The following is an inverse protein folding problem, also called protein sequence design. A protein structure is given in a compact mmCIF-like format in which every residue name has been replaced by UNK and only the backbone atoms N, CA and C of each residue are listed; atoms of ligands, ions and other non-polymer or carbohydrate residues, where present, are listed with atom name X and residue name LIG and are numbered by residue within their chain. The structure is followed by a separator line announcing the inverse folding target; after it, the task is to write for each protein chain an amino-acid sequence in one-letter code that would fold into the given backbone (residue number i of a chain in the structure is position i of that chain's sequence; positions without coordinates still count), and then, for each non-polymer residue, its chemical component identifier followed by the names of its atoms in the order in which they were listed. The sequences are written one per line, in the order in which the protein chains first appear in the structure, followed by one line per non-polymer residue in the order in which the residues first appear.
data_IF_130381494771
#
_entry.id   IF_130381494771
#
_cell.length_a   1.000
_cell.length_b   1.000
_cell.length_c   1.000
_cell.angle_alpha   90.00
_cell.angle_beta   90.00
_cell.angle_gamma   90.00
#
_symmetry.space_group_name_H-M   'P 1'
#
loop_
_entity.id
_entity.type
_entity.pdbx_description
1 polymer ?
#
# COMPACT_ATOMS: atom_id res chain seq x y z
N UNK A 1 -12.57 -3.24 22.59
CA UNK A 1 -12.29 -2.80 21.12
C UNK A 1 -12.38 -1.70 21.22
N UNK A 2 -11.09 -1.29 20.45
CA UNK A 2 -10.45 0.07 20.56
C UNK A 2 -10.58 0.54 19.31
N UNK A 3 -11.77 1.15 19.33
CA UNK A 3 -12.18 2.25 17.95
C UNK A 3 -10.91 2.80 17.06
N UNK A 4 -10.27 2.68 16.59
CA UNK A 4 -9.06 3.03 15.43
C UNK A 4 -9.45 3.34 14.40
N UNK A 5 -11.19 4.66 14.30
CA UNK A 5 -11.87 4.84 13.30
C UNK A 5 -10.93 6.58 13.28
N UNK A 6 -10.30 6.80 12.54
CA UNK A 6 -9.71 8.37 12.11
C UNK A 6 -10.97 9.28 12.61
N UNK A 7 -10.66 10.36 13.12
CA UNK A 7 -11.68 11.46 13.45
C UNK A 7 -11.77 11.97 11.86
N UNK A 8 -13.33 12.31 12.04
CA UNK A 8 -13.78 12.95 10.40
C UNK A 8 -12.69 14.50 10.07
N UNK A 9 -12.29 15.17 11.05
CA UNK A 9 -11.31 16.46 10.83
C UNK A 9 -9.83 15.92 10.26
N UNK A 10 -9.43 14.60 10.58
CA UNK A 10 -8.26 14.03 9.77
C UNK A 10 -8.47 13.75 8.83
N UNK A 11 -9.79 13.11 8.58
CA UNK A 11 -10.23 12.51 6.93
C UNK A 11 -10.48 13.55 5.95
N UNK A 12 -10.77 14.69 6.48
CA UNK A 12 -10.91 15.78 5.51
C UNK A 12 -9.38 16.64 5.46
N UNK A 13 -8.85 16.68 6.03
CA UNK A 13 -6.82 16.67 5.68
C UNK A 13 -6.55 15.85 4.25
N UNK A 14 -6.78 14.41 4.78
CA UNK A 14 -6.39 13.63 3.66
C UNK A 14 -6.78 14.02 2.69
N UNK A 15 -8.36 14.18 2.18
CA UNK A 15 -9.38 14.98 1.33
C UNK A 15 -8.56 15.63 0.42
N UNK A 16 -8.22 16.75 0.98
CA UNK A 16 -7.35 18.31 0.72
C UNK A 16 -6.01 17.50 -0.01
N UNK A 17 -5.41 16.51 0.63
CA UNK A 17 -4.02 16.56 0.32
C UNK A 17 -4.46 15.55 -1.18
N UNK A 18 -5.55 14.81 -1.52
CA UNK A 18 -5.79 13.55 -2.96
C UNK A 18 -6.07 14.77 -3.79
N UNK A 19 -6.97 16.11 -3.81
CA UNK A 19 -7.00 16.83 -4.76
C UNK A 19 -6.10 17.98 -4.85
N UNK A 20 -4.51 17.56 -5.43
CA UNK A 20 -3.05 17.87 -5.62
C UNK A 20 -3.36 19.08 -6.77
N UNK A 21 -2.10 20.14 -6.21
CA UNK A 21 -2.32 21.15 -7.41
C UNK A 21 -2.00 21.05 -8.93
N UNK A 22 -3.18 21.13 -9.32
CA UNK A 22 -3.07 21.15 -10.81
C UNK A 22 -2.27 21.89 -11.29
N UNK A 23 -1.38 21.53 -12.49
CA UNK A 23 -0.34 22.13 -13.16
C UNK A 23 -1.44 22.47 -14.31
N UNK A 24 -1.27 23.94 -14.88
CA UNK A 24 -1.66 24.41 -16.06
C UNK A 24 -0.86 23.11 -17.43
N UNK A 25 -2.14 22.29 -18.06
CA UNK A 25 -1.90 21.10 -19.01
C UNK A 25 -1.75 19.76 -18.01
N UNK A 26 -1.76 19.44 -17.11
CA UNK A 26 -1.95 17.85 -16.30
C UNK A 26 -3.58 17.69 -16.82
N UNK A 27 -3.54 16.75 -17.03
CA UNK A 27 -5.05 15.96 -17.60
C UNK A 27 -5.37 14.98 -15.97
N UNK A 28 -4.30 14.27 -15.80
CA UNK A 28 -3.91 12.98 -14.71
C UNK A 28 -3.24 14.12 -14.11
N UNK A 29 -3.25 13.65 -12.35
CA UNK A 29 -3.23 14.49 -11.31
C UNK A 29 -2.42 13.60 -10.74
N UNK A 30 -2.77 12.29 -10.13
CA UNK A 30 -2.15 11.44 -9.10
C UNK A 30 -2.53 9.85 -9.80
N UNK A 31 -2.02 8.86 -8.78
CA UNK A 31 -2.75 7.72 -9.01
C UNK A 31 -4.06 7.88 -7.68
N UNK A 32 -5.21 7.56 -7.80
CA UNK A 32 -5.77 7.42 -7.01
C UNK A 32 -6.26 6.36 -5.75
N UNK A 33 -5.88 5.24 -6.86
CA UNK A 33 -5.85 4.14 -5.59
C UNK A 33 -5.36 2.61 -6.62
N UNK A 34 -4.75 2.12 -6.03
CA UNK A 34 -4.45 0.49 -6.24
C UNK A 34 -4.99 -0.29 -5.72
N UNK A 35 -6.06 -1.07 -6.75
CA UNK A 35 -7.58 -2.26 -6.44
C UNK A 35 -6.77 -3.26 -6.46
N UNK A 36 -6.54 -4.29 -5.51
CA UNK A 36 -6.81 -5.31 -4.89
C UNK A 36 -7.79 -6.01 -4.55
N UNK A 37 -7.73 -7.61 -4.79
CA UNK A 37 -8.50 -8.58 -4.15
C UNK A 37 -8.03 -9.74 -3.47
N UNK A 38 -9.31 -10.51 -2.59
CA UNK A 38 -8.64 -11.16 -1.79
C UNK A 38 -9.83 -11.90 -1.75
N UNK A 39 -9.94 -13.58 -1.34
CA UNK A 39 -10.69 -14.17 -0.88
C UNK A 39 -11.59 -13.71 0.68
N UNK A 40 -12.92 -13.73 0.93
CA UNK A 40 -12.87 -13.48 2.16
C UNK A 40 -12.46 -13.47 3.61
N UNK A 41 -11.84 -14.80 3.45
CA UNK A 41 -11.44 -15.68 4.25
C UNK A 41 -9.98 -15.48 4.89
N UNK A 42 -9.42 -14.19 3.58
CA UNK A 42 -8.33 -14.03 3.95
C UNK A 42 -8.54 -12.40 4.24
N UNK A 43 -9.34 -11.96 4.53
CA UNK A 43 -9.53 -10.36 4.72
C UNK A 43 -8.73 -10.09 6.03
N UNK A 44 -8.77 -10.63 7.27
CA UNK A 44 -8.26 -10.85 8.93
C UNK A 44 -6.64 -10.90 8.32
N UNK A 45 -5.84 -11.45 7.74
CA UNK A 45 -4.97 -11.40 7.65
C UNK A 45 -4.37 -10.25 6.89
N UNK A 46 -5.10 -9.89 5.94
CA UNK A 46 -4.86 -8.61 4.92
C UNK A 46 -5.02 -7.38 5.69
N UNK A 47 -5.72 -7.13 6.56
CA UNK A 47 -5.86 -6.42 7.73
C UNK A 47 -4.78 -6.12 8.21
N UNK A 48 -4.76 -7.10 8.86
CA UNK A 48 -3.42 -7.41 10.30
C UNK A 48 -2.08 -6.51 9.23
N UNK A 49 -1.85 -7.06 7.75
CA UNK A 49 -1.20 -6.39 6.90
C UNK A 49 -0.93 -5.24 7.16
N UNK A 50 -1.82 -4.63 6.48
CA UNK A 50 -1.85 -3.33 5.98
C UNK A 50 -1.97 -2.49 7.07
N UNK A 51 -3.17 -2.85 7.99
CA UNK A 51 -3.48 -2.07 8.95
C UNK A 51 -2.54 -2.08 10.34
N UNK A 52 -1.89 -3.33 10.52
CA UNK A 52 -1.31 -3.25 11.94
C UNK A 52 0.20 -2.94 11.50
N UNK A 53 0.61 -4.35 11.06
CA UNK A 53 2.14 -4.16 10.16
C UNK A 53 2.66 -2.73 9.82
N UNK A 54 2.28 -2.01 8.57
CA UNK A 54 2.06 -1.72 7.61
C UNK A 54 1.91 -0.08 8.50
N UNK A 55 0.63 -0.41 9.08
CA UNK A 55 0.84 0.99 10.08
C UNK A 55 -0.38 1.66 9.62
N UNK A 56 -0.89 1.68 7.67
CA UNK A 56 -1.64 2.04 6.81
C UNK A 56 -3.20 2.12 7.59
N UNK A 57 -3.70 4.05 7.74
CA UNK A 57 -5.16 4.28 8.20
C UNK A 57 -5.72 3.50 7.99
N UNK A 58 -7.09 2.53 8.34
CA UNK A 58 -8.46 2.75 7.35
C UNK A 58 -8.80 3.84 7.42
N UNK A 59 -9.29 4.14 5.65
CA UNK A 59 -9.63 5.28 5.74
C UNK A 59 -11.30 5.42 5.16
N UNK A 60 -11.55 4.26 4.77
CA UNK A 60 -12.94 3.31 3.96
C UNK A 60 -13.68 2.31 4.56
N UNK A 61 -14.76 1.66 4.81
CA UNK A 61 -15.30 0.98 4.62
C UNK A 61 -16.56 0.72 4.53
N UNK A 62 -17.42 -0.41 3.37
CA UNK A 62 -18.33 -0.76 3.00
C UNK A 62 -18.84 -1.97 3.45
N UNK A 63 -20.26 -2.01 3.44
CA UNK A 63 -20.77 -3.35 3.31
C UNK A 63 -21.37 -3.56 5.25
N UNK A 64 -22.76 -3.66 5.30
CA UNK A 64 -22.66 -4.40 6.21
C UNK A 64 -24.18 -5.40 6.74
N UNK A 65 -23.76 -6.71 6.97
CA UNK A 65 -22.74 -6.87 8.01
C UNK A 65 -21.84 -7.40 7.67
N UNK A 66 -21.76 -7.90 6.50
CA UNK A 66 -20.18 -8.52 5.99
C UNK A 66 -19.68 -7.26 5.23
N UNK A 67 -17.93 -6.64 5.58
CA UNK A 67 -17.10 -5.82 4.44
C UNK A 67 -16.99 -6.26 3.54
N UNK A 68 -17.79 -5.81 2.36
CA UNK A 68 -17.35 -5.58 0.94
C UNK A 68 -16.19 -4.90 0.71
N UNK A 69 -15.64 -4.21 1.43
CA UNK A 69 -14.44 -3.54 0.89
C UNK A 69 -14.29 -2.75 1.75
N UNK A 70 -12.34 -1.71 1.51
CA UNK A 70 -12.13 -1.81 2.24
C UNK A 70 -11.01 -0.61 1.87
N UNK A 71 -10.69 0.29 2.04
CA UNK A 71 -9.62 1.90 1.89
C UNK A 71 -8.55 2.02 2.93
N UNK A 72 -7.08 1.77 2.45
CA UNK A 72 -6.00 2.36 3.47
C UNK A 72 -5.51 3.45 2.75
N UNK A 73 -5.19 4.42 3.49
CA UNK A 73 -4.39 5.29 3.21
C UNK A 73 -2.81 5.08 2.87
N UNK A 74 -2.18 5.66 2.08
CA UNK A 74 -0.54 5.18 1.63
C UNK A 74 -0.34 6.99 1.02
N UNK A 75 0.15 8.01 2.11
CA UNK A 75 0.26 8.86 1.10
C UNK A 75 -0.95 9.87 1.03
N UNK A 76 -1.08 10.22 -0.69
CA UNK A 76 -1.59 11.32 -1.40
C UNK A 76 -2.73 9.75 -2.21
N UNK A 77 -2.42 8.51 -2.11
CA UNK A 77 -3.03 7.39 -2.40
C UNK A 77 -3.39 6.72 -1.56
N UNK A 78 -4.38 5.39 -2.46
CA UNK A 78 -5.18 4.65 -1.63
C UNK A 78 -5.10 2.96 -1.84
N UNK A 79 -4.77 1.95 -1.26
CA UNK A 79 -4.98 1.24 -1.54
C UNK A 79 -6.40 0.20 -1.14
N UNK A 80 -7.06 -0.02 -2.37
CA UNK A 80 -8.47 -0.28 -2.08
C UNK A 80 -8.61 -1.71 -2.07
N UNK A 81 -9.05 -3.23 -0.94
CA UNK A 81 -9.34 -4.16 -1.31
C UNK A 81 -10.72 -4.64 -1.15
N UNK A 82 -11.02 -5.35 -1.70
CA UNK A 82 -12.05 -6.60 -2.25
C UNK A 82 -12.21 -7.68 -1.55
N UNK A 83 -12.63 -8.31 -0.74
CA UNK A 83 -12.67 -9.79 -0.17
C UNK A 83 -14.01 -10.55 -1.13
N UNK A 84 -13.97 -10.65 -2.25
CA UNK A 84 -14.69 -11.18 -3.04
C UNK A 84 -14.31 -12.43 -4.56
N UNK A 85 -13.26 -12.43 -4.17
CA UNK A 85 -12.31 -13.19 -4.69
C UNK A 85 -13.20 -14.92 -4.67
N UNK A 86 -13.04 -15.39 -5.72
CA UNK A 86 -13.30 -16.64 -5.49
C UNK A 86 -12.20 -17.65 -5.61
N UNK A 87 -11.30 -17.45 -6.57
CA UNK A 87 -9.77 -18.25 -6.50
C UNK A 87 -8.62 -17.33 -6.01
N UNK A 88 -7.31 -17.81 -6.05
CA UNK A 88 -6.18 -16.94 -5.87
C UNK A 88 -5.85 -16.52 -7.17
N UNK A 89 -5.61 -15.08 -7.52
CA UNK A 89 -5.57 -14.06 -8.44
C UNK A 89 -4.71 -14.52 -8.59
N UNK A 90 -3.74 -14.88 -10.17
CA UNK A 90 -2.04 -15.04 -11.15
C UNK A 90 -1.71 -13.23 -10.99
N UNK A 91 -0.27 -12.92 -10.79
CA UNK A 91 0.19 -12.06 -11.21
C UNK A 91 -0.12 -11.65 -12.75
N UNK A 92 -1.05 -10.31 -12.73
CA UNK A 92 -1.34 -9.93 -14.24
C UNK A 92 -0.35 -8.88 -15.13
N UNK A 93 -0.47 -7.57 -15.69
CA UNK A 93 0.73 -6.84 -16.05
C UNK A 93 1.01 -5.52 -15.11
N UNK A 94 0.23 -5.18 -14.03
CA UNK A 94 0.91 -4.57 -12.97
C UNK A 94 1.76 -5.99 -12.30
N UNK A 95 2.80 -5.79 -11.91
CA UNK A 95 3.93 -6.83 -11.65
C UNK A 95 4.03 -6.31 -9.85
N UNK A 96 4.78 -5.05 -9.80
CA UNK A 96 4.15 -4.45 -7.76
C UNK A 96 3.59 -3.31 -8.10
N UNK A 97 3.84 -2.54 -6.91
CA UNK A 97 3.25 -1.42 -6.69
C UNK A 97 4.70 -1.31 -5.54
N UNK A 98 5.08 0.15 -5.77
CA UNK A 98 5.97 0.43 -4.60
C UNK A 98 4.95 1.13 -3.50
N UNK A 99 6.09 1.03 -2.27
CA UNK A 99 5.31 2.01 -0.94
C UNK A 99 6.64 3.12 -0.83
N UNK A 100 6.68 4.59 -1.12
CA UNK A 100 7.35 5.09 -0.55
C UNK A 100 7.42 5.15 1.13
N UNK A 101 9.15 5.19 1.87
CA UNK A 101 9.51 4.65 2.94
C UNK A 101 10.96 6.07 3.28
N UNK A 102 10.97 5.82 4.34
CA UNK A 102 12.52 6.32 5.27
C UNK A 102 12.82 5.15 5.68
N UNK A 103 12.37 4.40 6.13
CA UNK A 103 12.83 3.09 6.83
C UNK A 103 12.59 1.54 5.99
N UNK A 104 13.58 1.36 5.49
CA UNK A 104 13.15 0.43 3.97
C UNK A 104 13.11 -1.04 5.10
N UNK A 105 14.33 -0.76 5.96
CA UNK A 105 15.50 -2.36 6.68
C UNK A 105 14.22 -2.54 7.75
N UNK A 106 13.55 -1.78 8.43
CA UNK A 106 12.92 -1.64 9.93
C UNK A 106 11.76 -2.51 9.21
N UNK A 107 10.73 -2.07 8.19
CA UNK A 107 9.71 -2.39 7.10
C UNK A 107 10.30 -4.32 7.07
N UNK A 108 11.34 -4.49 6.71
CA UNK A 108 11.46 -6.43 5.94
C UNK A 108 11.57 -6.87 7.15
N UNK A 109 12.43 -6.15 8.54
CA UNK A 109 12.29 -7.17 9.44
C UNK A 109 11.29 -7.37 10.26
N UNK A 110 10.36 -6.34 10.00
CA UNK A 110 8.85 -6.73 10.69
C UNK A 110 7.50 -7.57 9.85
N UNK A 111 8.32 -7.62 8.46
CA UNK A 111 7.62 -8.42 7.25
C UNK A 111 8.09 -9.76 7.95
N UNK A 112 9.44 -9.92 7.69
CA UNK A 112 10.48 -11.09 7.69
C UNK A 112 9.63 -11.51 9.38
N UNK A 113 9.74 -11.42 10.68
CA UNK A 113 9.01 -11.87 12.17
C UNK A 113 7.48 -12.42 12.04
N UNK A 114 6.71 -11.55 10.63
CA UNK A 114 5.34 -12.16 10.39
C UNK A 114 5.32 -12.70 9.59
N UNK A 115 6.29 -13.54 9.16
CA UNK A 115 6.46 -14.35 8.60
C UNK A 115 5.78 -14.38 6.72
N UNK A 116 6.12 -13.20 6.48
CA UNK A 116 6.29 -12.74 5.33
C UNK A 116 7.38 -12.85 4.31
N UNK A 117 7.38 -13.21 2.68
CA UNK A 117 8.53 -13.67 2.26
C UNK A 117 9.36 -12.30 1.56
N UNK A 118 10.52 -12.49 1.93
CA UNK A 118 11.47 -11.25 1.10
C UNK A 118 11.78 -11.59 0.04
N UNK A 119 11.64 -11.23 -1.03
CA UNK A 119 11.99 -11.72 -2.21
C UNK A 119 13.64 -11.11 -2.81
N UNK A 120 13.64 -9.90 -2.03
CA UNK A 120 15.04 -9.13 -2.52
C UNK A 120 15.39 -8.06 -0.89
N UNK A 121 16.78 -8.55 -0.53
CA UNK A 121 17.15 -7.88 0.56
C UNK A 121 16.99 -6.42 0.40
N UNK A 122 17.25 -6.04 1.80
CA UNK A 122 17.67 -4.47 1.13
C UNK A 122 18.86 -3.94 0.75
N UNK A 123 19.02 -3.56 -0.19
CA UNK A 123 19.98 -2.78 -1.07
C UNK A 123 20.28 -1.65 -1.37
N UNK A 124 20.95 -0.65 -1.52
CA UNK A 124 21.50 0.47 -2.25
C UNK A 124 21.45 0.32 -4.00
N UNK A 125 20.99 0.43 -4.96
CA UNK A 125 20.68 0.89 -6.32
C UNK A 125 21.10 2.24 -6.50
N UNK A 126 21.41 2.14 -7.81
CA UNK A 126 21.33 3.26 -8.58
C UNK A 126 20.78 3.08 -10.17
N UNK A 127 19.40 3.87 -9.58
CA UNK A 127 18.35 4.07 -11.00
C UNK A 127 18.85 4.84 -12.55
N UNK A 128 19.57 4.22 -13.71
CA UNK A 128 20.11 5.08 -14.24
C UNK A 128 19.34 5.60 -15.41
N UNK A 129 18.16 6.22 -14.73
CA UNK A 129 17.76 6.93 -15.55
C UNK A 129 18.28 8.86 -15.51
N UNK A 130 17.55 10.04 -16.06
CA UNK A 130 18.11 10.89 -16.57
C UNK A 130 17.07 12.08 -16.27
N UNK A 131 17.31 12.53 -14.47
CA UNK A 131 18.29 12.48 -13.59
C UNK A 131 18.79 11.17 -13.03
N UNK A 132 19.64 10.48 -12.84
CA UNK A 132 20.30 9.13 -11.99
C UNK A 132 18.93 9.32 -11.01
N UNK A 133 18.50 7.90 -10.28
CA UNK A 133 18.29 8.08 -8.88
C UNK A 133 18.92 6.93 -8.36
N UNK A 134 19.56 7.40 -6.85
CA UNK A 134 19.73 6.75 -6.09
C UNK A 134 19.13 6.59 -4.87
N UNK A 135 18.56 5.11 -4.77
CA UNK A 135 17.10 4.81 -4.04
C UNK A 135 18.08 3.98 -3.06
N UNK A 136 16.96 3.39 -1.76
CA UNK A 136 17.38 2.01 -1.06
C UNK A 136 15.88 1.13 -1.59
N UNK A 137 16.23 0.26 -2.04
CA UNK A 137 15.28 -1.02 -2.00
C UNK A 137 15.27 -2.74 -1.37
N UNK A 138 13.58 -2.72 -1.46
CA UNK A 138 13.54 -3.84 -1.18
C UNK A 138 12.34 -4.35 -1.55
N UNK A 139 12.11 -5.87 -1.65
CA UNK A 139 10.92 -6.35 -2.31
C UNK A 139 10.09 -7.91 -0.94
N UNK A 140 8.93 -7.51 -1.29
CA UNK A 140 8.13 -8.05 0.12
C UNK A 140 6.89 -9.11 -0.73
N UNK A 141 6.72 -10.20 -0.01
CA UNK A 141 5.44 -11.18 -0.56
C UNK A 141 4.38 -10.14 0.07
N UNK A 142 3.33 -9.85 -0.14
CA UNK A 142 2.12 -9.64 0.48
C UNK A 142 0.93 -10.70 1.24
N UNK A 143 0.40 -10.43 2.09
CA UNK A 143 -0.47 -11.29 2.39
C UNK A 143 -1.66 -12.10 1.61
N UNK A 144 -1.86 -11.76 0.08
CA UNK A 144 -2.35 -12.49 -1.05
C UNK A 144 -1.45 -12.42 -2.23
N UNK A 145 -0.67 -12.58 -1.90
CA UNK A 145 0.45 -13.29 -2.76
C UNK A 145 0.74 -11.87 -4.10
N UNK A 146 0.83 -10.91 -3.78
CA UNK A 146 1.25 -9.40 -3.61
C UNK A 146 2.65 -9.18 -4.25
N UNK A 147 3.47 -8.38 -5.19
CA UNK A 147 4.65 -7.94 -4.75
C UNK A 147 4.53 -6.62 -4.79
N UNK A 148 5.20 -5.86 -3.60
CA UNK A 148 5.61 -5.02 -2.82
C UNK A 148 6.93 -4.48 -2.80
N UNK A 149 6.87 -3.72 -3.38
CA UNK A 149 8.52 -2.68 -3.19
C UNK A 149 8.43 -1.69 -2.11
N UNK A 150 9.61 -1.57 -1.35
CA UNK A 150 9.47 -1.05 -0.56
C UNK A 150 10.88 0.24 -0.79
N UNK A 151 10.80 1.37 -0.90
CA UNK A 151 11.24 2.37 -1.55
C UNK A 151 11.41 3.65 -0.82
N UNK A 152 12.85 3.77 -0.72
CA UNK A 152 13.58 5.10 -0.25
C UNK A 152 14.25 5.75 -0.78
N UNK A 153 14.09 7.36 -1.74
CA UNK A 153 15.00 7.54 -2.36
C UNK A 153 15.95 8.59 -1.69
N UNK A 154 17.29 8.29 -2.17
CA UNK A 154 18.78 8.75 -1.56
C UNK A 154 18.76 10.36 -2.10
N UNK A 155 18.95 11.47 -1.31
CA UNK A 155 19.12 12.65 -1.41
C UNK A 155 20.57 12.75 -2.14
#
# INVERSE_FOLDING_TARGET
MLDWRMPQQELQKISRWICGRKRENEMITDVHHVCMKCRSEELEKVQKFYGELLGLPLVRSWGEPKVEGLMYGAGTSLIEIFPNAEEDLPQGAIRHFALATDDVDSIVEAARKAGYAVTMEPGDIEIMSKPSLPARIAFIIGPVGEEIELFCEKQ
#
